data_IF_816571569297
#
_entry.id   IF_816571569297
#
_cell.length_a   1.000
_cell.length_b   1.000
_cell.length_c   1.000
_cell.angle_alpha   90.00
_cell.angle_beta   90.00
_cell.angle_gamma   90.00
#
_symmetry.space_group_name_H-M   'P 1'
#
loop_
_entity.id
_entity.type
_entity.pdbx_description
1 polymer ?
#
# COMPACT_ATOMS: atom_id res chain seq x y z
N UNK A 1 3.72 5.37 11.18
CA UNK A 1 2.77 5.26 10.68
C UNK A 1 2.64 5.88 9.63
N UNK A 2 1.90 5.41 8.10
CA UNK A 2 2.13 6.00 6.99
C UNK A 2 0.52 6.61 6.34
N UNK A 3 0.05 6.85 5.23
CA UNK A 3 -0.72 7.65 4.42
C UNK A 3 -0.71 7.10 3.34
N UNK A 4 -1.52 6.36 2.64
CA UNK A 4 -1.22 6.64 1.02
C UNK A 4 -1.88 7.79 0.60
N UNK A 5 -1.31 8.42 -0.21
CA UNK A 5 -2.05 9.29 -1.29
C UNK A 5 -2.58 8.78 -2.58
N UNK A 6 -3.57 7.98 -2.39
CA UNK A 6 -4.18 7.05 -3.60
C UNK A 6 -4.83 7.65 -4.22
N UNK A 7 -5.69 7.19 -5.32
CA UNK A 7 -6.16 7.83 -6.54
C UNK A 7 -6.01 9.07 -6.61
N UNK A 8 -4.46 9.30 -7.42
CA UNK A 8 -3.67 10.53 -7.79
C UNK A 8 -2.79 9.77 -8.79
N UNK A 9 -1.68 9.32 -8.81
CA UNK A 9 -1.19 9.02 -9.42
C UNK A 9 -1.15 7.66 -10.06
N UNK A 10 -2.03 6.58 -9.46
CA UNK A 10 -2.49 5.72 -9.81
C UNK A 10 -3.94 5.77 -10.33
N UNK A 11 -4.49 6.84 -10.40
CA UNK A 11 -5.57 7.10 -11.42
C UNK A 11 -5.34 7.09 -12.50
N UNK A 12 -6.53 6.24 -13.44
CA UNK A 12 -6.14 6.18 -15.22
C UNK A 12 -7.70 6.78 -15.63
N UNK A 13 -7.55 7.05 -17.00
CA UNK A 13 -8.63 7.01 -18.02
C UNK A 13 -8.25 6.11 -18.76
N UNK A 14 -8.82 5.00 -19.15
CA UNK A 14 -8.67 4.19 -20.81
C UNK A 14 -7.08 3.20 -20.77
N UNK A 15 -6.64 3.14 -19.73
CA UNK A 15 -5.43 2.76 -19.25
C UNK A 15 -4.02 4.06 -19.78
N UNK A 16 -4.70 5.52 -19.54
CA UNK A 16 -3.61 6.16 -19.52
C UNK A 16 -3.52 6.71 -18.14
N UNK A 17 -2.47 6.50 -17.13
CA UNK A 17 -2.55 7.06 -15.98
C UNK A 17 -2.39 8.80 -15.98
N UNK A 18 -3.55 9.61 -15.43
CA UNK A 18 -3.57 11.12 -14.97
C UNK A 18 -4.24 11.56 -13.37
N UNK A 19 -2.86 12.19 -13.00
CA UNK A 19 -3.14 13.06 -11.79
C UNK A 19 -4.70 13.44 -11.20
N UNK A 20 -5.29 13.12 -12.15
CA UNK A 20 -6.64 14.20 -11.92
C UNK A 20 -8.06 13.49 -12.22
N UNK A 21 -7.72 11.75 -12.99
CA UNK A 21 -8.49 11.47 -14.11
C UNK A 21 -9.91 10.94 -12.64
N UNK A 22 -9.44 10.69 -11.77
CA UNK A 22 -10.42 10.38 -10.53
C UNK A 22 -11.15 11.20 -9.46
N UNK A 23 -11.20 12.51 -10.29
CA UNK A 23 -11.91 13.80 -9.45
C UNK A 23 -10.87 14.25 -8.58
N UNK A 24 -9.60 13.76 -7.96
CA UNK A 24 -8.95 14.78 -7.25
C UNK A 24 -8.39 15.76 -7.83
N UNK A 25 -7.85 16.81 -6.95
CA UNK A 25 -7.34 17.90 -7.28
C UNK A 25 -5.89 17.65 -7.56
N UNK A 26 -4.90 18.49 -7.96
CA UNK A 26 -3.47 18.25 -8.49
C UNK A 26 -2.78 18.56 -6.96
N UNK A 27 -2.32 17.39 -6.67
CA UNK A 27 -0.73 17.60 -5.28
C UNK A 27 -0.51 18.77 -5.33
N UNK A 28 -0.15 19.53 -3.85
CA UNK A 28 0.13 20.44 -3.35
C UNK A 28 1.26 20.73 -2.37
N UNK A 29 2.20 21.16 -1.87
CA UNK A 29 2.89 21.86 -1.00
C UNK A 29 2.08 21.37 0.44
N UNK A 30 0.98 22.17 0.40
CA UNK A 30 -0.15 22.44 1.35
C UNK A 30 -0.34 20.83 2.29
N UNK A 31 -1.11 20.06 1.22
CA UNK A 31 -1.47 18.61 1.48
C UNK A 31 -0.49 17.74 2.26
N UNK A 32 0.78 17.71 2.11
CA UNK A 32 1.93 17.10 2.69
C UNK A 32 2.61 17.69 4.44
N UNK A 33 2.22 19.15 3.89
CA UNK A 33 2.32 20.05 5.48
C UNK A 33 1.11 19.45 6.26
N UNK A 34 -0.07 19.60 5.77
CA UNK A 34 -1.38 18.58 6.56
C UNK A 34 -0.85 17.04 6.99
N UNK A 35 -0.73 16.67 6.42
CA UNK A 35 -0.08 14.89 6.55
C UNK A 35 0.92 15.06 7.20
N UNK A 36 2.35 15.76 7.30
CA UNK A 36 2.97 15.45 8.10
C UNK A 36 2.50 16.55 9.81
N UNK A 37 2.09 17.48 9.85
CA UNK A 37 1.69 18.20 11.00
C UNK A 37 0.29 17.09 11.76
N UNK A 38 -0.25 16.50 11.07
CA UNK A 38 -1.43 15.06 11.59
C UNK A 38 -0.35 13.91 12.51
N UNK A 39 0.70 13.90 12.00
CA UNK A 39 1.51 13.21 12.69
C UNK A 39 1.89 12.04 12.10
N UNK A 40 1.36 11.95 10.44
CA UNK A 40 2.21 10.37 9.87
C UNK A 40 3.52 10.92 9.52
N UNK A 41 4.39 10.10 9.38
CA UNK A 41 5.78 10.10 9.30
C UNK A 41 5.88 9.43 7.67
N UNK A 42 5.18 8.75 6.97
CA UNK A 42 5.41 8.41 5.13
C UNK A 42 4.77 8.69 4.81
N UNK A 43 4.82 8.80 3.29
CA UNK A 43 3.56 9.20 2.49
C UNK A 43 4.32 7.77 1.74
N UNK A 44 3.42 7.12 1.08
CA UNK A 44 3.37 6.01 -0.24
C UNK A 44 2.34 6.70 -1.13
N UNK A 45 3.19 7.03 -2.35
CA UNK A 45 2.35 7.53 -3.46
C UNK A 45 2.35 6.47 -4.51
N UNK A 46 1.19 6.35 -4.53
CA UNK A 46 1.03 5.16 -5.69
C UNK A 46 1.26 5.84 -7.17
N UNK A 47 1.77 4.95 -7.77
CA UNK A 47 2.13 5.47 -9.39
C UNK A 47 2.00 4.19 -10.56
N UNK A 48 0.80 5.10 -10.91
CA UNK A 48 0.86 3.76 -12.99
C UNK A 48 1.80 4.57 -14.00
N UNK A 49 2.67 3.74 -14.24
CA UNK A 49 3.33 3.98 -15.55
C UNK A 49 2.44 4.04 -17.03
N UNK A 50 1.64 3.09 -16.69
CA UNK A 50 0.99 2.80 -17.89
C UNK A 50 0.34 4.28 -18.54
N UNK A 51 0.60 4.17 -19.98
CA UNK A 51 0.24 5.18 -20.37
C UNK A 51 0.79 6.35 -21.17
N UNK A 52 2.51 6.17 -20.43
CA UNK A 52 3.58 6.94 -20.03
C UNK A 52 4.85 6.10 -20.90
N UNK A 53 4.70 5.22 -21.10
CA UNK A 53 5.98 3.96 -21.30
C UNK A 53 5.79 4.04 -22.65
N UNK A 54 6.83 4.54 -23.80
CA UNK A 54 7.20 3.97 -24.94
C UNK A 54 6.89 2.29 -25.54
N UNK A 55 7.23 2.55 -27.00
CA UNK A 55 7.15 0.86 -27.25
C UNK A 55 8.70 0.60 -27.09
N UNK A 56 8.36 -0.76 -27.62
CA UNK A 56 9.88 -1.77 -27.38
C UNK A 56 10.76 -1.10 -28.27
N UNK A 57 10.43 -0.36 -29.47
CA UNK A 57 11.45 0.16 -30.53
C UNK A 57 11.64 1.40 -29.64
N UNK A 58 11.17 2.24 -28.60
CA UNK A 58 11.77 2.92 -28.13
C UNK A 58 12.35 2.69 -26.43
N UNK A 59 13.28 1.62 -26.55
CA UNK A 59 13.52 0.96 -24.96
C UNK A 59 12.42 0.89 -24.15
N UNK A 60 10.96 1.01 -24.27
CA UNK A 60 10.34 1.50 -23.29
C UNK A 60 10.44 2.72 -22.53
N UNK A 61 10.73 3.56 -23.13
CA UNK A 61 11.43 4.89 -22.93
C UNK A 61 10.12 5.88 -21.68
N UNK A 62 10.27 5.99 -20.52
CA UNK A 62 9.10 6.56 -19.71
C UNK A 62 9.06 8.44 -20.11
N UNK A 63 7.77 8.69 -20.24
CA UNK A 63 8.00 10.43 -20.59
C UNK A 63 8.36 11.24 -19.37
N UNK A 64 9.14 12.35 -19.59
CA UNK A 64 9.97 12.97 -18.58
C UNK A 64 8.69 13.75 -18.29
N UNK A 65 7.75 14.39 -18.33
CA UNK A 65 6.68 15.20 -18.24
C UNK A 65 6.14 14.76 -17.14
N UNK A 66 5.64 12.91 -17.04
CA UNK A 66 5.54 11.95 -16.13
C UNK A 66 6.03 11.76 -14.84
N UNK A 67 8.23 11.57 -14.87
CA UNK A 67 8.69 11.33 -14.25
C UNK A 67 9.24 12.58 -13.37
N UNK A 68 9.25 13.68 -13.99
CA UNK A 68 9.20 15.49 -13.41
C UNK A 68 7.88 15.71 -12.44
N UNK A 69 6.76 15.26 -13.12
CA UNK A 69 5.50 15.75 -12.32
C UNK A 69 6.04 14.86 -11.01
N UNK A 70 5.85 13.51 -10.87
CA UNK A 70 5.94 12.51 -10.00
C UNK A 70 7.23 12.92 -9.00
N UNK A 71 8.64 13.49 -9.10
CA UNK A 71 9.84 14.08 -8.72
C UNK A 71 8.84 15.38 -8.24
N UNK A 72 8.25 16.30 -8.54
CA UNK A 72 7.42 17.37 -7.49
C UNK A 72 6.89 16.97 -6.53
N UNK A 73 6.32 16.41 -6.96
CA UNK A 73 5.22 15.88 -5.62
C UNK A 73 6.29 14.92 -4.35
N UNK A 74 7.25 14.22 -5.06
CA UNK A 74 7.63 13.69 -4.09
C UNK A 74 8.75 14.48 -3.11
N UNK A 75 9.34 15.60 -4.08
CA UNK A 75 9.57 16.82 -3.06
C UNK A 75 8.85 17.79 -2.28
N UNK A 76 7.85 17.62 -2.36
CA UNK A 76 6.85 18.13 -1.42
C UNK A 76 6.63 17.20 -0.20
N UNK A 77 6.15 16.09 -0.06
CA UNK A 77 7.10 14.97 0.29
C UNK A 77 8.12 15.29 1.49
N UNK A 78 9.43 15.69 0.64
CA UNK A 78 10.93 15.47 1.54
C UNK A 78 10.37 16.94 2.34
N UNK A 79 10.05 17.88 1.51
CA UNK A 79 9.70 19.20 2.13
C UNK A 79 9.59 19.11 3.33
N UNK A 80 7.95 18.55 3.42
CA UNK A 80 7.27 18.42 4.83
C UNK A 80 7.76 17.20 5.64
N UNK A 81 9.19 16.75 5.33
CA UNK A 81 9.76 16.18 6.51
C UNK A 81 9.94 14.40 6.26
N UNK A 82 8.92 14.15 4.88
CA UNK A 82 8.23 12.85 5.45
C UNK A 82 9.33 11.96 4.37
N UNK A 83 9.07 10.81 4.60
CA UNK A 83 9.63 9.37 3.93
C UNK A 83 8.81 9.24 3.02
N UNK A 84 8.89 8.36 1.73
CA UNK A 84 8.20 8.28 0.54
C UNK A 84 8.46 7.11 0.35
N UNK A 85 6.89 5.99 -0.18
CA UNK A 85 7.35 4.93 -1.12
C UNK A 85 6.74 5.29 -2.68
N UNK A 86 7.22 4.81 -3.22
CA UNK A 86 6.54 4.66 -4.67
C UNK A 86 6.77 3.64 -5.83
N UNK A 87 5.91 3.21 -6.39
CA UNK A 87 5.72 1.73 -6.76
C UNK A 87 5.66 2.00 -8.00
N UNK A 88 5.13 0.73 -8.58
CA UNK A 88 4.06 0.30 -9.92
C UNK A 88 2.58 -0.19 -9.89
N UNK A 89 2.12 0.81 -9.64
CA UNK A 89 0.04 0.51 -8.78
C UNK A 89 -0.70 -0.45 -10.07
N UNK A 90 -1.07 0.41 -10.60
CA UNK A 90 -2.44 -0.15 -12.10
C UNK A 90 -1.83 -0.52 -13.38
N UNK A 91 0.09 -0.84 -13.17
CA UNK A 91 0.22 -1.76 -14.17
C UNK A 91 -0.24 -2.82 -14.73
N UNK A 92 -0.96 -3.55 -13.89
CA UNK A 92 -0.86 -4.85 -14.25
C UNK A 92 -2.60 -4.89 -14.85
N UNK A 93 -2.86 -5.90 -15.66
CA UNK A 93 -3.84 -6.41 -16.49
C UNK A 93 -5.06 -6.07 -16.03
N UNK A 94 -5.56 -6.52 -14.68
CA UNK A 94 -6.80 -5.95 -14.03
C UNK A 94 -7.25 -4.79 -14.06
N UNK A 95 -6.12 -4.17 -14.40
CA UNK A 95 -6.35 -2.41 -14.64
C UNK A 95 -6.22 -1.66 -15.42
N UNK A 96 -6.35 -2.22 -16.25
CA UNK A 96 -5.67 -2.31 -18.31
C UNK A 96 -4.40 -2.04 -18.35
N UNK A 97 -3.75 -2.28 -17.19
CA UNK A 97 -2.03 -1.90 -17.41
C UNK A 97 -1.63 -2.79 -18.37
N UNK A 98 -0.14 -3.30 -18.70
CA UNK A 98 0.60 -4.83 -18.94
C UNK A 98 0.86 -5.45 -18.68
N UNK A 99 1.54 -5.63 -17.56
CA UNK A 99 1.72 -6.38 -16.44
C UNK A 99 0.57 -7.38 -16.11
N UNK A 100 0.72 -8.16 -16.84
CA UNK A 100 -0.42 -9.63 -17.18
C UNK A 100 -0.22 -10.98 -16.74
N UNK A 101 -0.17 -11.43 -15.08
CA UNK A 101 0.70 -12.72 -14.47
C UNK A 101 -0.07 -13.39 -15.42
N UNK A 102 -1.41 -13.75 -15.28
CA UNK A 102 -2.53 -14.61 -16.47
C UNK A 102 -1.63 -15.30 -17.43
N UNK A 103 -1.06 -14.01 -18.42
CA UNK A 103 -0.82 -14.09 -19.87
C UNK A 103 0.87 -14.94 -19.56
N UNK A 104 1.47 -14.23 -18.64
CA UNK A 104 2.45 -14.86 -18.26
C UNK A 104 2.73 -16.15 -17.58
N UNK A 105 1.81 -16.51 -17.05
CA UNK A 105 1.67 -18.01 -16.90
C UNK A 105 1.46 -19.04 -17.58
N UNK A 106 0.95 -18.91 -18.61
CA UNK A 106 0.33 -19.37 -19.65
C UNK A 106 1.82 -19.57 -20.85
N UNK A 107 2.44 -18.44 -20.96
CA UNK A 107 3.21 -18.21 -22.09
C UNK A 107 4.98 -17.82 -21.92
N UNK A 108 5.41 -18.15 -22.20
CA UNK A 108 7.37 -18.15 -21.74
C UNK A 108 7.80 -17.26 -22.14
N UNK A 109 7.11 -16.90 -23.91
CA UNK A 109 7.92 -15.44 -24.66
C UNK A 109 6.89 -14.56 -23.75
N UNK A 110 5.59 -14.49 -23.84
CA UNK A 110 5.16 -13.41 -23.08
C UNK A 110 5.92 -13.30 -21.50
N UNK A 111 5.90 -14.05 -20.64
CA UNK A 111 6.66 -13.82 -19.73
C UNK A 111 7.86 -13.32 -19.50
N UNK A 112 9.06 -13.78 -20.67
CA UNK A 112 10.33 -12.84 -21.36
C UNK A 112 10.43 -11.53 -21.59
N UNK A 113 8.93 -11.58 -22.29
CA UNK A 113 9.05 -9.84 -22.66
C UNK A 113 8.30 -8.84 -21.52
N UNK A 114 7.38 -9.50 -20.96
CA UNK A 114 6.71 -8.45 -19.67
C UNK A 114 8.12 -8.55 -18.84
N UNK A 115 8.76 -9.73 -18.27
CA UNK A 115 10.22 -9.41 -17.81
C UNK A 115 11.25 -8.23 -17.67
N UNK A 116 11.40 -8.78 -19.30
CA UNK A 116 11.97 -7.22 -20.12
C UNK A 116 11.74 -5.95 -20.10
N UNK A 117 10.68 -5.86 -20.25
CA UNK A 117 9.79 -4.46 -19.84
C UNK A 117 9.77 -4.09 -18.42
N UNK A 118 9.42 -4.62 -17.65
CA UNK A 118 9.45 -4.45 -15.84
C UNK A 118 10.41 -4.24 -15.53
N UNK A 119 11.90 -5.02 -15.60
CA UNK A 119 13.43 -4.53 -15.88
C UNK A 119 13.57 -3.04 -16.30
N UNK A 120 13.32 -2.78 -17.22
CA UNK A 120 13.23 -1.48 -18.36
C UNK A 120 12.96 -0.28 -17.32
N UNK A 121 11.62 -0.80 -17.43
CA UNK A 121 10.74 0.68 -15.91
C UNK A 121 11.34 0.84 -14.80
N UNK A 122 11.75 -0.18 -14.46
CA UNK A 122 12.37 -0.19 -12.87
C UNK A 122 13.72 0.77 -13.27
N UNK A 123 14.64 0.33 -14.22
CA UNK A 123 15.78 0.53 -14.34
C UNK A 123 15.65 2.19 -14.59
N UNK A 124 14.74 2.53 -15.43
CA UNK A 124 14.80 3.80 -15.48
C UNK A 124 14.68 4.98 -14.07
N UNK A 125 12.78 4.16 -13.83
CA UNK A 125 12.90 5.12 -12.60
C UNK A 125 14.16 5.59 -11.84
N UNK A 126 14.89 3.92 -11.38
CA UNK A 126 16.10 4.03 -10.54
C UNK A 126 16.87 5.43 -10.73
N UNK A 127 17.66 4.88 -12.41
CA UNK A 127 18.36 5.84 -12.33
C UNK A 127 17.89 7.46 -12.22
N UNK A 128 16.40 8.19 -12.66
CA UNK A 128 16.04 9.34 -12.85
C UNK A 128 15.70 9.51 -10.91
N UNK A 129 15.42 8.64 -9.91
CA UNK A 129 15.74 8.75 -8.12
C UNK A 129 17.05 9.03 -7.91
N UNK A 130 18.24 8.09 -8.79
CA UNK A 130 19.56 7.45 -8.07
C UNK A 130 20.04 8.39 -7.04
N UNK A 131 19.49 10.22 -7.04
CA UNK A 131 20.34 11.09 -6.25
C UNK A 131 19.32 11.01 -5.51
N UNK A 132 18.51 10.54 -5.12
CA UNK A 132 17.51 10.85 -4.25
C UNK A 132 18.26 9.91 -2.96
N UNK A 133 17.88 10.25 -1.49
CA UNK A 133 18.51 9.61 -0.55
C UNK A 133 17.55 8.73 0.15
N UNK A 134 17.87 8.30 1.21
CA UNK A 134 17.12 7.05 2.03
C UNK A 134 15.82 7.17 2.41
N UNK A 135 15.26 8.66 2.48
CA UNK A 135 13.58 9.30 2.62
C UNK A 135 12.92 8.47 1.55
N UNK A 136 13.64 8.43 0.28
CA UNK A 136 12.72 7.53 -0.87
C UNK A 136 13.01 6.23 -0.81
N UNK A 137 12.03 5.37 -0.71
CA UNK A 137 12.05 3.97 -0.94
C UNK A 137 11.05 3.66 -2.00
N UNK A 138 11.75 2.27 -2.85
CA UNK A 138 10.86 2.09 -4.15
C UNK A 138 10.01 0.12 -3.51
N UNK A 139 8.65 0.50 -4.24
CA UNK A 139 8.24 -0.22 -4.62
C UNK A 139 7.70 -1.39 -5.24
N UNK A 140 7.99 -2.89 -5.62
CA UNK A 140 7.97 -3.48 -6.89
C UNK A 140 7.11 -3.78 -7.56
N UNK A 141 5.55 -3.66 -7.15
CA UNK A 141 4.99 -4.03 -7.63
C UNK A 141 3.67 -3.67 -6.84
N UNK A 142 2.44 -3.49 -7.28
CA UNK A 142 1.00 -3.73 -6.26
C UNK A 142 0.31 -4.66 -5.34
N UNK A 143 -1.03 -4.98 -6.43
CA UNK A 143 -1.46 -6.12 -6.15
C UNK A 143 -1.46 -7.00 -7.56
N UNK A 144 -0.56 -7.57 -7.75
CA UNK A 144 -0.72 -7.97 -9.34
C UNK A 144 -1.35 -9.68 -8.77
N UNK A 145 -1.96 -10.10 -10.09
CA UNK A 145 -3.18 -10.91 -9.65
C UNK A 145 -3.78 -11.20 -10.93
N UNK A 146 -4.83 -12.65 -11.10
CA UNK A 146 -5.35 -12.71 -12.08
C UNK A 146 -6.68 -12.68 -12.54
N UNK A 147 -7.08 -11.80 -11.69
CA UNK A 147 -8.34 -11.35 -11.13
C UNK A 147 -9.25 -12.52 -10.20
N UNK A 148 -8.77 -12.88 -10.16
CA UNK A 148 -9.41 -13.74 -8.49
C UNK A 148 -8.81 -13.62 -7.25
N UNK A 149 -7.92 -12.25 -6.80
CA UNK A 149 -7.53 -12.08 -5.76
C UNK A 149 -6.99 -13.12 -5.18
N UNK A 150 -6.22 -14.49 -5.66
CA UNK A 150 -5.50 -16.12 -5.00
C UNK A 150 -6.78 -16.75 -4.64
N UNK A 151 -8.25 -16.76 -4.72
CA UNK A 151 -9.04 -17.28 -4.24
C UNK A 151 -9.21 -18.46 -5.58
N UNK A 152 -9.38 -19.57 -5.45
CA UNK A 152 -9.29 -20.69 -6.02
C UNK A 152 -8.20 -20.82 -7.29
N UNK A 153 -7.15 -20.16 -6.47
CA UNK A 153 -5.66 -20.30 -7.00
C UNK A 153 -4.64 -21.72 -6.46
N UNK A 154 -4.81 -22.60 -7.24
CA UNK A 154 -3.79 -23.71 -7.60
C UNK A 154 -2.56 -23.49 -6.18
N UNK A 155 -2.74 -24.70 -5.51
CA UNK A 155 -1.00 -24.20 -4.76
C UNK A 155 -0.25 -24.40 -5.36
N UNK A 156 0.21 -25.00 -6.63
CA UNK A 156 1.45 -25.83 -7.19
C UNK A 156 1.15 -24.87 -8.77
N UNK A 157 0.50 -23.39 -8.60
CA UNK A 157 0.31 -22.45 -9.71
C UNK A 157 1.91 -22.07 -9.70
N UNK A 158 2.14 -21.92 -11.31
CA UNK A 158 3.79 -20.87 -11.84
C UNK A 158 3.28 -19.36 -11.14
N UNK A 159 2.52 -18.79 -10.97
CA UNK A 159 2.17 -17.46 -10.93
C UNK A 159 2.81 -16.89 -9.51
N UNK A 160 2.88 -17.40 -8.35
CA UNK A 160 4.00 -17.57 -7.14
C UNK A 160 5.04 -17.55 -7.64
N UNK A 161 5.90 -18.60 -8.43
CA UNK A 161 7.61 -18.28 -9.02
C UNK A 161 7.58 -17.03 -9.96
N UNK A 162 6.48 -16.24 -10.60
CA UNK A 162 6.46 -15.45 -11.25
C UNK A 162 6.62 -13.87 -10.66
N UNK A 163 6.01 -13.86 -9.59
CA UNK A 163 5.82 -13.15 -8.31
C UNK A 163 7.34 -13.40 -7.92
N UNK A 164 7.78 -14.03 -7.67
CA UNK A 164 9.51 -13.99 -6.87
C UNK A 164 10.58 -13.96 -8.39
N UNK A 165 10.02 -13.77 -9.70
CA UNK A 165 11.05 -13.97 -10.33
C UNK A 165 11.05 -12.29 -11.24
N UNK A 166 10.16 -11.53 -10.75
CA UNK A 166 9.57 -9.40 -11.08
C UNK A 166 10.36 -8.98 -9.86
N UNK A 167 10.06 -9.92 -8.44
CA UNK A 167 10.64 -9.50 -7.34
C UNK A 167 12.02 -9.15 -7.23
N UNK A 168 12.80 -10.50 -7.67
CA UNK A 168 14.06 -10.54 -7.83
C UNK A 168 14.70 -9.74 -9.17
N UNK A 169 13.95 -9.83 -10.01
CA UNK A 169 14.44 -8.66 -11.48
C UNK A 169 13.87 -7.23 -10.96
N UNK A 170 13.20 -6.80 -10.10
CA UNK A 170 13.28 -5.35 -9.74
C UNK A 170 14.50 -4.98 -8.80
N UNK A 171 14.86 -6.02 -8.00
CA UNK A 171 16.02 -6.26 -6.54
C UNK A 171 17.53 -5.66 -7.77
N UNK A 172 17.21 -6.76 -8.95
CA UNK A 172 18.66 -6.48 -9.39
C UNK A 172 18.88 -5.73 -10.55
N UNK A 173 17.68 -4.85 -10.55
CA UNK A 173 17.16 -4.12 -12.22
C UNK A 173 17.85 -2.04 -10.57
N UNK A 174 17.24 -2.22 -10.08
CA UNK A 174 17.39 -1.02 -8.80
C UNK A 174 18.86 -1.20 -8.28
N UNK A 175 19.40 -1.83 -7.75
CA UNK A 175 20.97 -1.98 -7.04
C UNK A 175 21.99 -2.08 -8.67
N UNK A 176 21.61 -2.27 -10.00
CA UNK A 176 22.57 -2.09 -10.81
C UNK A 176 22.82 -0.73 -11.38
N UNK A 177 22.01 0.63 -11.16
CA UNK A 177 21.97 1.56 -11.15
C UNK A 177 22.99 2.47 -10.26
N UNK A 178 23.70 1.50 -9.17
CA UNK A 178 25.01 2.34 -8.63
C UNK A 178 24.11 3.68 -7.69
N UNK A 179 24.65 4.29 -7.02
CA UNK A 179 24.63 5.80 -6.86
C UNK A 179 23.83 5.48 -5.22
N UNK A 180 23.12 6.07 -5.05
CA UNK A 180 21.76 5.92 -3.41
C UNK A 180 21.44 4.53 -3.64
N UNK A 181 21.00 4.12 -4.94
CA UNK A 181 19.89 3.02 -5.43
C UNK A 181 21.16 1.98 -4.87
N UNK A 182 22.06 1.59 -4.36
CA UNK A 182 22.90 0.39 -3.91
C UNK A 182 22.55 0.21 -1.71
N UNK A 183 22.21 1.23 -1.76
CA UNK A 183 21.28 1.30 -0.52
C UNK A 183 19.79 1.56 0.63
N UNK A 184 19.21 1.83 -1.24
CA UNK A 184 17.67 2.60 -0.73
C UNK A 184 16.97 1.21 -0.43
N UNK A 185 16.48 1.45 0.41
CA UNK A 185 15.15 0.17 0.57
C UNK A 185 14.31 0.01 -0.40
N UNK A 186 13.74 -1.14 -0.19
CA UNK A 186 13.46 -1.91 -1.58
C UNK A 186 11.96 -2.59 -0.78
N UNK A 187 10.95 -2.57 -1.43
CA UNK A 187 9.43 -3.50 -1.35
C UNK A 187 9.22 -4.48 -2.22
N UNK A 188 8.81 -5.50 -1.59
CA UNK A 188 9.01 -6.99 -2.38
C UNK A 188 7.39 -6.95 -1.96
N UNK A 189 6.36 -7.22 -3.34
CA UNK A 189 5.05 -8.08 -2.80
C UNK A 189 5.21 -8.82 -2.71
N UNK A 190 4.13 -9.95 -1.97
CA UNK A 190 3.45 -11.25 -2.62
C UNK A 190 2.58 -11.24 -3.50
N UNK A 191 1.85 -12.32 -3.79
CA UNK A 191 0.97 -12.75 -4.41
C UNK A 191 -0.06 -11.45 -4.42
N UNK A 192 -1.09 -10.78 -5.33
CA UNK A 192 -1.79 -9.93 -4.60
C UNK A 192 -1.81 -8.72 -3.37
N UNK A 193 -0.61 -8.79 -3.15
CA UNK A 193 -0.31 -8.43 -1.57
C UNK A 193 -0.90 -9.00 -0.90
N UNK A 194 -1.23 -10.15 -0.63
CA UNK A 194 -2.23 -10.92 -0.16
C UNK A 194 -1.26 -11.51 1.39
N UNK A 195 -1.41 -11.02 2.61
CA UNK A 195 -0.45 -11.63 3.86
C UNK A 195 -0.96 -13.18 3.83
N UNK A 196 -2.17 -13.70 3.32
CA UNK A 196 -2.34 -15.33 3.30
C UNK A 196 -1.55 -15.97 2.76
N UNK A 197 -1.32 -15.10 1.07
CA UNK A 197 -0.39 -16.13 0.40
C UNK A 197 0.95 -15.04 0.96
N UNK A 198 1.36 -15.02 1.39
CA UNK A 198 2.91 -14.15 2.19
C UNK A 198 3.69 -15.90 2.24
N UNK A 199 3.69 -17.00 2.39
CA UNK A 199 4.05 -17.89 2.70
C UNK A 199 4.13 -18.81 1.15
N UNK A 200 4.17 -18.20 -0.11
CA UNK A 200 4.51 -18.93 -1.80
C UNK A 200 5.95 -17.72 -2.03
N UNK A 201 6.04 -16.56 -1.03
CA UNK A 201 7.54 -15.05 -1.39
C UNK A 201 8.67 -16.15 -1.09
N UNK A 202 9.32 -15.95 -1.88
CA UNK A 202 10.86 -16.38 -2.04
C UNK A 202 11.52 -14.96 -1.89
N UNK A 203 12.05 -14.42 -0.28
CA UNK A 203 12.73 -13.09 -0.42
C UNK A 203 14.02 -13.27 -1.62
N UNK A 204 13.86 -11.84 -2.14
CA UNK A 204 15.39 -11.77 -3.45
C UNK A 204 17.10 -12.09 -2.73
N UNK A 205 17.29 -12.55 -3.32
CA UNK A 205 18.64 -12.49 -2.92
C UNK A 205 19.52 -10.65 -3.36
N UNK A 206 19.61 -10.29 -2.39
CA UNK A 206 19.88 -8.23 -2.67
C UNK A 206 21.55 -8.96 -2.01
N UNK A 207 22.48 -7.64 -2.72
CA UNK A 207 23.64 -7.45 -2.27
C UNK A 207 23.73 -6.66 -0.52
N UNK A 208 22.53 -6.27 -0.22
CA UNK A 208 22.58 -5.49 1.07
C UNK A 208 21.45 -6.60 1.65
N UNK A 209 22.02 -6.68 3.21
CA UNK A 209 21.34 -8.00 4.23
C UNK A 209 20.06 -7.02 4.79
N UNK A 210 19.96 -6.00 4.71
CA UNK A 210 18.82 -5.33 5.31
C UNK A 210 17.99 -4.41 5.09
N UNK A 211 17.52 -4.06 3.66
CA UNK A 211 17.11 -3.44 2.74
C UNK A 211 15.97 -3.66 2.28
N UNK A 212 15.53 -4.92 2.07
CA UNK A 212 14.45 -5.86 1.77
C UNK A 212 13.31 -5.71 2.74
N UNK A 213 12.11 -4.80 2.47
CA UNK A 213 10.35 -5.08 2.98
C UNK A 213 9.42 -5.87 2.44
N UNK A 214 8.61 -6.72 3.14
CA UNK A 214 7.67 -7.57 2.80
C UNK A 214 6.32 -5.99 2.75
N UNK A 215 5.60 -5.86 1.74
CA UNK A 215 4.71 -4.93 1.41
C UNK A 215 3.13 -6.05 1.35
N UNK A 216 2.16 -5.81 2.41
CA UNK A 216 1.17 -6.93 2.32
C UNK A 216 -0.25 -5.24 2.42
N UNK A 217 -1.12 -6.24 2.07
CA UNK A 217 -2.55 -5.00 1.93
C UNK A 217 -3.42 -6.00 2.62
N UNK A 218 -4.22 -5.21 3.51
CA UNK A 218 -5.56 -6.34 4.63
C UNK A 218 -6.46 -5.28 4.73
N UNK A 219 -7.52 -5.73 4.28
CA UNK A 219 -8.74 -5.44 4.74
C UNK A 219 -9.70 -5.47 4.87
N UNK A 220 -9.30 -7.23 5.98
CA UNK A 220 -10.79 -7.68 6.07
C UNK A 220 -11.61 -7.17 7.46
N UNK A 221 -12.81 -7.61 7.27
CA UNK A 221 -13.37 -7.87 6.44
C UNK A 221 -13.90 -6.69 5.19
N UNK A 222 -13.35 -7.51 3.84
CA UNK A 222 -13.75 -6.06 3.24
C UNK A 222 -14.85 -5.94 3.08
N UNK A 223 -16.03 -7.07 3.10
CA UNK A 223 -17.82 -6.03 3.30
C UNK A 223 -17.22 -5.63 4.31
N UNK A 224 -16.93 -5.06 5.52
CA UNK A 224 -17.31 -3.75 6.49
C UNK A 224 -16.15 -2.96 5.95
N UNK A 225 -15.26 -3.04 5.50
CA UNK A 225 -13.73 -1.96 5.50
C UNK A 225 -14.36 -0.76 4.53
N UNK A 226 -14.48 -1.94 2.90
CA UNK A 226 -14.15 -1.38 1.80
C UNK A 226 -15.78 -1.15 1.10
N UNK A 227 -16.75 -2.43 1.58
CA UNK A 227 -17.73 -2.22 0.51
C UNK A 227 -19.19 -1.29 1.45
N UNK A 228 -18.90 -1.01 2.57
CA UNK A 228 -19.68 -0.80 3.32
C UNK A 228 -21.40 -1.73 3.69
N UNK A 229 -21.11 -2.70 3.22
CA UNK A 229 -22.04 -4.28 3.51
C UNK A 229 -22.37 -4.26 4.84
N UNK A 230 -21.73 -4.57 5.40
CA UNK A 230 -21.76 -4.57 7.10
C UNK A 230 -21.40 -3.38 7.80
N UNK A 231 -21.95 -2.48 8.74
CA UNK A 231 -21.50 -1.22 9.58
C UNK A 231 -21.05 -1.48 10.36
N UNK A 232 -20.81 -2.73 10.99
CA UNK A 232 -20.27 -3.22 12.85
C UNK A 232 -19.33 -4.29 12.69
N UNK A 233 -17.74 -4.00 13.40
CA UNK A 233 -17.12 -4.76 13.46
C UNK A 233 -16.86 -4.96 15.14
N UNK A 234 -16.04 -6.39 15.04
CA UNK A 234 -15.98 -6.52 16.35
C UNK A 234 -16.33 -7.61 17.37
N UNK A 235 -16.32 -8.38 18.33
CA UNK A 235 -16.60 -9.34 18.86
C UNK A 235 -18.10 -9.00 19.53
N UNK A 236 -18.21 -7.44 19.90
CA UNK A 236 -19.79 -7.60 20.62
C UNK A 236 -20.86 -6.51 19.07
N UNK A 237 -20.46 -6.93 18.19
CA UNK A 237 -20.93 -6.78 17.01
C UNK A 237 -22.23 -7.85 16.45
N UNK A 238 -23.30 -7.45 16.41
CA UNK A 238 -24.20 -8.18 15.90
C UNK A 238 -24.34 -8.01 14.61
N UNK A 239 -24.59 -7.06 13.88
CA UNK A 239 -24.21 -7.22 12.36
C UNK A 239 -23.18 -7.01 11.68
N UNK A 240 -22.92 -7.92 11.25
CA UNK A 240 -20.99 -8.28 11.15
C UNK A 240 -20.85 -9.06 10.26
N UNK A 241 -19.93 -9.51 9.53
CA UNK A 241 -19.19 -10.38 8.80
C UNK A 241 -19.23 -11.65 9.18
N UNK A 242 -18.87 -12.34 8.99
CA UNK A 242 -18.58 -13.96 9.39
C UNK A 242 -17.37 -14.18 9.69
N UNK A 243 -16.13 -13.62 9.06
CA UNK A 243 -14.96 -13.40 9.20
C UNK A 243 -14.36 -12.44 9.12
N UNK A 244 -13.07 -12.02 9.27
CA UNK A 244 -11.74 -10.95 9.51
C UNK A 244 -12.19 -10.12 10.29
N UNK A 245 -12.90 -10.76 11.61
CA UNK A 245 -12.63 -10.65 13.16
C UNK A 245 -11.25 -10.30 13.88
N UNK A 246 -11.90 -9.88 15.37
CA UNK A 246 -9.88 -9.35 15.60
C UNK A 246 -9.36 -11.20 15.94
N UNK A 247 -9.86 -12.13 16.16
CA UNK A 247 -8.89 -13.16 16.47
C UNK A 247 -8.06 -13.70 14.78
N UNK A 248 -8.48 -12.88 13.52
CA UNK A 248 -8.37 -13.69 12.13
C UNK A 248 -7.08 -12.56 11.92
N UNK A 249 -7.29 -11.79 12.64
CA UNK A 249 -6.41 -10.78 12.44
C UNK A 249 -5.12 -10.92 12.62
N UNK A 250 -5.83 -11.32 14.26
CA UNK A 250 -4.14 -11.20 15.07
C UNK A 250 -3.72 -12.64 14.84
N UNK A 251 -4.24 -13.90 13.85
CA UNK A 251 -3.75 -14.98 13.32
C UNK A 251 -3.03 -14.71 11.86
N UNK A 252 -3.27 -13.40 11.10
CA UNK A 252 -2.51 -12.99 9.61
C UNK A 252 -1.14 -12.04 10.33
N UNK A 253 -1.58 -11.08 11.39
CA UNK A 253 -0.42 -10.24 12.33
C UNK A 253 0.81 -11.42 12.61
N UNK A 254 0.32 -12.70 13.42
CA UNK A 254 0.84 -13.42 14.48
C UNK A 254 2.08 -14.27 13.21
N UNK A 255 1.30 -14.97 11.97
CA UNK A 255 1.89 -15.30 10.95
C UNK A 255 2.82 -14.14 10.49
N UNK A 256 2.70 -13.48 9.61
CA UNK A 256 3.67 -12.25 9.63
C UNK A 256 5.01 -12.03 10.06
N UNK A 257 4.70 -11.95 11.40
CA UNK A 257 6.04 -11.57 12.19
C UNK A 257 6.74 -13.22 12.96
N UNK A 258 5.80 -14.07 12.73
CA UNK A 258 7.24 -15.45 12.69
C UNK A 258 7.34 -15.55 11.81
N UNK A 259 7.14 -15.46 10.51
CA UNK A 259 7.40 -15.54 9.35
C UNK A 259 8.88 -15.22 8.29
N UNK A 260 8.92 -13.50 9.27
CA UNK A 260 9.30 -12.41 8.58
C UNK A 260 10.26 -11.67 9.31
N UNK A 261 9.28 -11.14 10.12
CA UNK A 261 9.95 -9.86 11.11
C UNK A 261 10.81 -10.70 12.29
N UNK A 262 10.73 -11.49 12.75
CA UNK A 262 11.14 -12.47 13.43
C UNK A 262 12.83 -12.87 12.49
N UNK A 263 12.10 -13.30 11.39
CA UNK A 263 13.99 -13.72 10.31
C UNK A 263 14.78 -12.27 9.83
N UNK A 264 14.02 -11.28 10.32
CA UNK A 264 15.22 -10.05 9.57
C UNK A 264 14.67 -9.54 8.63
N UNK A 265 13.02 -9.86 8.18
CA UNK A 265 12.40 -8.87 7.23
C UNK A 265 11.46 -8.23 7.67
N UNK A 266 11.26 -6.78 7.79
CA UNK A 266 10.45 -6.00 7.89
C UNK A 266 9.54 -5.86 7.65
N UNK A 267 7.93 -5.82 7.69
CA UNK A 267 6.99 -5.90 7.08
C UNK A 267 6.26 -4.71 6.84
N UNK A 268 5.40 -3.91 5.93
CA UNK A 268 4.51 -3.02 6.43
C UNK A 268 3.40 -3.28 5.61
N UNK A 269 1.90 -2.97 6.04
CA UNK A 269 0.86 -2.58 5.68
C UNK A 269 0.75 -1.55 4.33
N UNK A 270 1.43 -1.82 3.62
CA UNK A 270 1.20 -1.00 2.13
C UNK A 270 -0.34 -0.47 2.36
N UNK A 271 -1.25 -0.87 2.27
CA UNK A 271 -2.57 -0.23 2.35
C UNK A 271 -3.59 -1.19 3.81
N UNK A 272 -4.21 -0.57 4.62
CA UNK A 272 -5.27 -0.80 5.06
C UNK A 272 -6.19 0.34 5.48
N UNK A 273 -7.65 -0.18 5.78
CA UNK A 273 -8.28 0.82 6.60
C UNK A 273 -9.58 0.85 6.46
N UNK A 274 -10.71 1.90 6.85
CA UNK A 274 -12.29 1.43 6.81
C UNK A 274 -12.92 2.69 6.39
N UNK A 275 -13.90 2.38 5.30
CA UNK A 275 -14.59 3.62 5.28
C UNK A 275 -15.72 4.29 6.56
N UNK A 276 -16.02 5.58 6.15
CA UNK A 276 -16.88 6.07 6.84
C UNK A 276 -18.24 5.58 6.81
N UNK A 277 -19.51 5.23 7.75
CA UNK A 277 -20.33 4.64 7.81
C UNK A 277 -21.32 5.80 8.79
N UNK A 278 -22.19 6.44 8.36
CA UNK A 278 -22.98 7.28 9.27
C UNK A 278 -23.51 6.37 10.36
N UNK A 279 -23.60 6.73 11.52
CA UNK A 279 -24.12 6.69 12.60
C UNK A 279 -23.10 5.28 13.88
N UNK A 280 -22.67 4.88 12.27
CA UNK A 280 -21.77 3.84 13.10
C UNK A 280 -20.45 3.76 13.12
N UNK A 281 -19.82 5.28 13.50
CA UNK A 281 -18.48 5.63 13.50
C UNK A 281 -17.86 5.35 14.61
N UNK A 282 -18.12 4.90 15.80
CA UNK A 282 -17.89 3.97 17.17
C UNK A 282 -17.17 2.66 16.77
N UNK A 283 -17.45 2.34 15.66
CA UNK A 283 -17.10 0.78 15.27
C UNK A 283 -16.09 0.72 14.32
N UNK A 284 -15.91 2.10 13.26
CA UNK A 284 -14.63 2.83 12.58
C UNK A 284 -13.63 2.88 13.24
N UNK A 285 -13.76 3.77 14.97
CA UNK A 285 -13.08 4.49 15.68
C UNK A 285 -12.17 2.73 16.20
N UNK A 286 -13.49 1.88 16.53
CA UNK A 286 -12.77 0.54 17.30
C UNK A 286 -11.46 -0.08 16.56
N UNK A 287 -11.93 -0.62 15.36
CA UNK A 287 -11.73 -0.76 13.65
C UNK A 287 -10.25 -0.45 13.80
N UNK A 288 -10.22 0.85 13.45
CA UNK A 288 -8.95 1.50 13.26
C UNK A 288 -7.90 1.57 14.18
N UNK A 289 -8.42 2.06 15.78
CA UNK A 289 -7.55 1.94 16.74
C UNK A 289 -7.00 0.22 17.08
N UNK A 290 -7.75 -0.64 17.22
CA UNK A 290 -7.38 -1.79 17.59
C UNK A 290 -6.45 -2.72 16.39
N UNK A 291 -6.64 -2.09 14.84
CA UNK A 291 -5.98 -2.67 13.90
C UNK A 291 -4.06 -1.92 13.93
N UNK A 292 -4.77 -0.85 13.79
CA UNK A 292 -3.02 -0.17 13.97
C UNK A 292 -2.36 -0.15 14.95
N UNK A 293 -3.29 -0.65 16.16
CA UNK A 293 -2.52 -1.22 17.37
C UNK A 293 -1.60 -2.37 17.56
N UNK A 294 -2.27 -3.55 16.84
CA UNK A 294 -2.34 -4.83 16.72
C UNK A 294 -0.75 -4.71 15.62
N UNK A 295 -0.97 -4.28 14.40
CA UNK A 295 0.22 -3.78 13.53
C UNK A 295 1.64 -3.44 14.44
N UNK A 296 1.36 -2.17 14.98
CA UNK A 296 2.47 -2.13 16.02
C UNK A 296 3.18 -2.80 16.88
N UNK A 297 2.12 -3.30 17.65
CA UNK A 297 2.54 -3.67 18.49
C UNK A 297 3.52 -5.44 17.93
N UNK A 298 3.24 -5.72 17.12
CA UNK A 298 4.22 -6.87 16.30
C UNK A 298 5.15 -6.67 15.47
N UNK A 299 5.85 -5.01 15.34
CA UNK A 299 6.94 -4.71 15.00
C UNK A 299 6.62 -4.00 13.25
N UNK A 300 5.41 -3.62 13.35
CA UNK A 300 4.95 -4.04 11.48
C UNK A 300 5.16 -2.37 11.21
N UNK A 301 4.64 -1.89 10.13
CA UNK A 301 4.33 -0.45 9.56
C UNK A 301 2.95 -0.64 9.14
N UNK A 302 2.25 0.18 9.98
CA UNK A 302 0.70 0.34 9.24
C UNK A 302 0.71 1.75 8.24
N UNK A 303 0.05 1.83 7.06
CA UNK A 303 -0.14 2.82 6.03
C UNK A 303 -1.32 2.79 5.77
N UNK A 304 -2.37 3.99 6.15
CA UNK A 304 -3.44 3.87 5.97
C UNK A 304 -4.15 4.51 4.48
N UNK A 305 -4.74 3.62 3.60
CA UNK A 305 -5.41 4.19 2.36
C UNK A 305 -6.29 5.09 2.52
N UNK A 306 -5.90 6.22 1.96
CA UNK A 306 -6.91 7.53 1.71
C UNK A 306 -7.06 7.94 -0.11
N UNK A 307 -7.87 8.00 -0.44
CA UNK A 307 -8.14 7.65 -1.79
C UNK A 307 -8.91 9.13 -2.18
N UNK A 308 -9.05 10.05 -1.28
CA UNK A 308 -9.39 11.89 -1.13
C UNK A 308 -10.77 11.11 -1.50
N UNK A 309 -11.80 9.95 -1.05
CA UNK A 309 -12.87 9.83 -1.49
C UNK A 309 -13.73 10.66 -0.16
N UNK A 310 -14.32 11.38 -0.01
CA UNK A 310 -15.10 11.96 0.99
C UNK A 310 -16.41 11.32 1.26
N UNK A 311 -17.26 11.13 2.47
CA UNK A 311 -18.60 10.90 2.76
C UNK A 311 -18.60 9.70 3.28
N UNK A 312 -19.78 8.78 3.16
CA UNK A 312 -20.29 7.87 3.75
C UNK A 312 -20.27 7.14 2.92
N UNK A 313 -19.95 5.41 3.34
CA UNK A 313 -20.79 4.24 2.56
C UNK A 313 -19.37 3.50 1.69
N UNK A 314 -19.57 2.86 0.42
CA UNK A 314 -18.54 1.70 -0.22
C UNK A 314 -17.50 3.04 -0.88
N UNK A 315 -16.16 2.77 -0.65
CA UNK A 315 -14.72 3.27 -0.86
C UNK A 315 -14.55 4.76 -0.76
N UNK A 316 -15.52 5.28 0.28
CA UNK A 316 -15.23 6.04 0.97
C UNK A 316 -13.84 6.03 2.51
N UNK A 317 -12.91 6.31 1.64
CA UNK A 317 -11.99 6.17 2.67
C UNK A 317 -10.98 7.55 2.61
N UNK A 318 -11.74 8.58 2.72
CA UNK A 318 -11.06 9.71 2.35
C UNK A 318 -10.77 10.52 3.83
N UNK A 319 -10.20 10.42 4.36
CA UNK A 319 -9.17 11.26 5.74
C UNK A 319 -9.39 12.67 5.80
N UNK A 320 -8.57 13.42 4.63
CA UNK A 320 -8.62 14.56 4.62
C UNK A 320 -9.31 15.04 3.02
N UNK A 321 -10.22 16.29 3.12
CA UNK A 321 -10.51 16.91 1.78
C UNK A 321 -9.39 17.59 1.31
N UNK A 322 -8.89 17.60 0.17
CA UNK A 322 -7.70 17.54 -0.78
C UNK A 322 -8.05 18.85 -1.28
N UNK A 323 -8.96 19.29 -1.60
CA UNK A 323 -9.46 21.13 -1.96
C UNK A 323 -9.19 21.91 -0.91
N UNK A 324 -9.47 21.58 0.04
CA UNK A 324 -9.05 22.61 1.09
C UNK A 324 -8.56 22.21 2.26
N UNK A 325 -7.69 21.36 2.38
CA UNK A 325 -6.85 20.76 2.86
C UNK A 325 -7.30 20.91 4.71
N UNK A 326 -8.09 20.12 4.86
CA UNK A 326 -8.98 20.15 5.97
C UNK A 326 -9.37 18.59 6.55
N UNK A 327 -9.70 18.05 7.55
CA UNK A 327 -10.13 16.81 7.56
C UNK A 327 -11.89 16.82 7.15
N UNK A 328 -11.76 15.28 6.68
CA UNK A 328 -12.90 15.03 5.91
C UNK A 328 -14.27 14.76 7.45
N UNK A 329 -15.51 14.65 7.47
CA UNK A 329 -16.30 14.89 8.90
C UNK A 329 -15.58 13.25 9.31
N UNK A 330 -15.62 13.32 10.61
CA UNK A 330 -15.47 12.35 11.79
C UNK A 330 -13.76 11.91 11.56
N UNK A 331 -13.16 12.28 10.43
CA UNK A 331 -11.82 11.69 10.02
C UNK A 331 -10.78 12.14 11.17
N UNK A 332 -10.83 13.40 11.92
CA UNK A 332 -10.07 13.70 12.76
C UNK A 332 -9.81 13.09 14.19
N UNK A 333 -10.69 11.87 14.79
CA UNK A 333 -11.18 11.13 15.45
C UNK A 333 -10.56 10.00 15.60
N UNK A 334 -10.76 9.49 13.60
CA UNK A 334 -10.18 8.34 13.30
C UNK A 334 -8.04 8.39 13.28
N UNK A 335 -7.88 9.73 13.35
CA UNK A 335 -6.79 10.48 12.67
C UNK A 335 -5.67 9.99 14.44
N UNK A 336 -6.73 10.64 15.12
CA UNK A 336 -6.01 10.45 16.69
C UNK A 336 -6.09 9.06 17.38
N UNK A 337 -7.47 8.29 17.17
CA UNK A 337 -6.95 6.91 17.78
C UNK A 337 -5.97 5.96 16.56
N UNK A 338 -5.56 6.31 15.43
CA UNK A 338 -4.33 5.81 14.73
C UNK A 338 -2.73 6.33 15.47
N UNK A 339 -3.10 7.38 15.54
CA UNK A 339 -1.81 8.46 16.18
C UNK A 339 -0.88 7.47 17.60
N UNK A 340 -2.76 7.77 17.99
CA UNK A 340 -1.93 6.78 19.43
C UNK A 340 -2.24 5.15 19.43
N UNK A 341 -2.60 4.83 18.88
CA UNK A 341 -1.66 3.30 18.52
C UNK A 341 -0.67 2.96 18.08
N UNK A 342 -0.29 3.79 17.33
CA UNK A 342 0.93 3.50 16.58
C UNK A 342 2.11 4.14 17.41
N UNK A 343 1.87 4.98 18.80
CA UNK A 343 2.82 5.33 19.72
C UNK A 343 3.25 6.55 19.29
N UNK A 344 3.16 7.38 18.66
CA UNK A 344 3.28 8.78 17.82
C UNK A 344 2.71 9.98 18.89
N UNK A 345 1.11 9.80 19.35
CA UNK A 345 1.18 10.46 20.74
C UNK A 345 0.97 9.91 21.78
N UNK A 346 1.11 10.55 23.26
CA UNK A 346 1.27 9.97 24.62
C UNK A 346 0.04 9.26 24.57
N UNK A 347 -0.02 8.01 25.02
CA UNK A 347 -1.00 7.01 25.95
C UNK A 347 -1.25 6.93 27.25
N UNK A 348 -1.87 6.62 28.10
CA UNK A 348 -2.13 6.13 29.39
C UNK A 348 -0.90 4.92 29.72
N UNK A 349 -0.84 4.77 30.99
CA UNK A 349 0.61 3.37 31.26
C UNK A 349 -0.09 2.18 30.90
N UNK A 350 -1.44 2.13 30.82
CA UNK A 350 -2.42 0.47 30.71
C UNK A 350 -2.80 0.60 29.73
N UNK A 351 -2.83 1.33 28.27
CA UNK A 351 -2.73 1.64 27.42
C UNK A 351 -2.70 0.57 26.46
N UNK A 352 -3.11 -0.67 25.92
CA UNK A 352 -3.07 -2.01 25.61
C UNK A 352 -4.06 -2.57 24.54
N UNK A 353 -3.66 -3.60 23.38
CA UNK A 353 -4.79 -4.24 22.79
C UNK A 353 -5.83 -4.78 23.70
N UNK A 354 -5.30 -5.47 24.56
CA UNK A 354 -6.62 -5.89 25.54
C UNK A 354 -7.70 -5.03 26.46
N UNK A 355 -7.13 -3.69 26.76
CA UNK A 355 -7.74 -2.26 26.58
C UNK A 355 -8.93 -2.20 25.49
N UNK A 356 -8.46 -2.19 24.56
CA UNK A 356 -8.84 -1.85 23.60
C UNK A 356 -9.85 -2.74 23.13
N UNK A 357 -9.67 -3.89 23.25
CA UNK A 357 -10.85 -5.00 22.90
C UNK A 357 -11.98 -5.34 23.97
N UNK A 358 -11.38 -4.88 25.35
CA UNK A 358 -12.50 -4.47 26.21
C UNK A 358 -13.61 -3.26 26.03
N UNK A 359 -13.10 -2.39 25.47
CA UNK A 359 -13.56 -1.09 25.28
C UNK A 359 -14.65 -1.43 23.25
N UNK A 360 -14.57 -2.41 23.00
CA UNK A 360 -15.33 -2.45 21.81
C UNK A 360 -16.59 -2.28 21.87
N UNK A 361 -17.25 -1.46 21.12
CA UNK A 361 -18.94 -0.99 20.83
C UNK A 361 -19.88 -2.37 20.53
N UNK A 362 -20.94 -2.16 21.05
CA UNK A 362 -21.80 -3.16 20.72
C UNK A 362 -22.83 -2.70 20.20
N UNK A 363 -23.23 -3.45 19.15
CA UNK A 363 -24.97 -3.10 18.45
C UNK A 363 -26.02 -2.36 19.79
N UNK A 364 -26.62 -1.25 18.75
CA UNK A 364 -27.70 -0.79 19.57
C UNK A 364 -29.00 -1.86 19.82
#
# INVERSE_FOLDING_TARGET
IGWNFGNQFDAYTNGISSETAWGNPPATQKMFDLIAKSGFGIVRIPVTWNGHIGSATSDYKIEESWLSRVATVIGYAKKAGLKVIINMHHDDNNNGGWLSIKKASSDKNTLDSLTVKFKKVWTQVAQYFGNEGNYLMFEAMNEVQDGGWGWGLASDTNQFDIINLWNQTFVDAVRSTGGQNSQRFLGIACYSASPRLASHLKIPTDTQTDKLLLSVHCYDPFDYAGEAKYHEWGHNAKNKASSGNEEDWKTIVKSLYENFVKKGVPVYFGEYGAVRQDGYESFRLYYMEYITKLIHDYEMLPVYWDNGANGSGKDKFGLYNRSNYSYSTGAESVVKVMMKAAGVTKSDKNYSLEQIYKAAPASK
#
